data_IF_476554030086
#
_entry.id   IF_476554030086
#
_cell.length_a   1.000
_cell.length_b   1.000
_cell.length_c   1.000
_cell.angle_alpha   90.00
_cell.angle_beta   90.00
_cell.angle_gamma   90.00
#
_symmetry.space_group_name_H-M   'P 1'
#
loop_
_entity.id
_entity.type
_entity.pdbx_description
1 polymer ?
#
# COMPACT_ATOMS: atom_id res chain seq x y z
N UNK A 1 22.99 -47.16 30.95
CA UNK A 1 22.33 -45.63 30.66
C UNK A 1 22.75 -45.00 29.21
N UNK A 2 21.85 -45.21 28.30
CA UNK A 2 22.24 -45.65 26.59
C UNK A 2 22.25 -43.80 26.07
N UNK A 3 23.77 -44.16 25.60
CA UNK A 3 24.56 -43.14 25.17
C UNK A 3 23.83 -42.72 23.62
N UNK A 4 22.88 -43.07 23.32
CA UNK A 4 21.99 -43.35 22.27
C UNK A 4 20.94 -42.44 22.54
N UNK A 5 20.28 -42.61 23.39
CA UNK A 5 19.26 -41.48 23.88
C UNK A 5 19.37 -39.99 24.46
N UNK A 6 20.84 -40.10 24.72
CA UNK A 6 21.58 -38.54 24.80
C UNK A 6 21.45 -37.68 23.54
N UNK A 7 21.78 -38.30 22.65
CA UNK A 7 22.10 -37.94 21.06
C UNK A 7 20.79 -37.65 20.79
N UNK A 8 19.65 -37.93 21.16
CA UNK A 8 18.37 -38.24 20.22
C UNK A 8 17.68 -36.95 20.99
N UNK A 9 18.04 -36.55 22.31
CA UNK A 9 17.18 -35.59 22.47
C UNK A 9 18.05 -34.08 22.22
N UNK A 10 19.42 -33.78 22.55
CA UNK A 10 20.50 -33.35 22.08
C UNK A 10 19.73 -32.24 20.56
N UNK A 11 19.33 -33.38 19.74
CA UNK A 11 19.04 -33.00 18.19
C UNK A 11 17.70 -32.53 18.06
N UNK A 12 16.55 -33.39 18.82
CA UNK A 12 15.21 -33.02 18.94
C UNK A 12 15.52 -31.84 19.57
N UNK A 13 16.52 -31.11 20.44
CA UNK A 13 16.22 -29.96 21.62
C UNK A 13 16.86 -28.58 19.88
N UNK A 14 17.78 -28.85 19.51
CA UNK A 14 18.66 -28.32 18.16
C UNK A 14 17.37 -28.23 17.37
N UNK A 15 16.47 -29.01 16.53
CA UNK A 15 15.93 -29.28 15.89
C UNK A 15 14.76 -27.97 16.15
N UNK A 16 14.30 -28.33 17.45
CA UNK A 16 13.22 -27.34 18.16
C UNK A 16 13.52 -25.70 18.30
N UNK A 17 15.16 -25.36 18.49
CA UNK A 17 15.79 -24.38 18.57
C UNK A 17 15.81 -23.27 17.34
N UNK A 18 15.91 -24.50 16.55
CA UNK A 18 16.17 -24.06 15.25
C UNK A 18 15.24 -23.29 14.41
N UNK A 19 13.41 -23.95 14.98
CA UNK A 19 12.24 -23.90 14.32
C UNK A 19 11.72 -22.82 15.05
N UNK A 20 12.25 -22.21 15.85
CA UNK A 20 11.89 -20.86 16.76
C UNK A 20 12.89 -19.60 16.46
N UNK A 21 13.90 -19.92 15.95
CA UNK A 21 14.49 -18.55 14.97
C UNK A 21 14.36 -18.02 13.81
N UNK A 22 12.94 -18.60 13.39
CA UNK A 22 12.59 -18.58 12.19
C UNK A 22 10.99 -17.62 12.40
N UNK A 23 11.53 -17.03 13.33
CA UNK A 23 10.33 -16.06 13.87
C UNK A 23 10.63 -14.86 12.77
N UNK A 24 10.30 -14.63 11.24
CA UNK A 24 10.18 -13.33 10.70
C UNK A 24 9.37 -12.44 11.60
N UNK A 25 10.54 -11.46 11.73
CA UNK A 25 9.76 -9.99 12.33
C UNK A 25 8.97 -9.77 11.32
N UNK A 26 7.78 -9.56 11.60
CA UNK A 26 6.27 -9.08 11.23
C UNK A 26 7.01 -7.53 11.69
N UNK A 27 7.64 -6.55 10.22
CA UNK A 27 7.80 -5.31 10.90
C UNK A 27 6.11 -4.65 10.47
N UNK A 28 5.68 -4.02 11.38
CA UNK A 28 4.56 -3.71 11.38
C UNK A 28 4.64 -2.44 10.82
N UNK A 29 3.92 -2.76 9.35
CA UNK A 29 3.26 -1.74 8.26
C UNK A 29 2.97 -0.32 9.09
N UNK A 30 3.44 0.78 9.22
CA UNK A 30 2.54 2.06 9.66
C UNK A 30 2.15 2.78 8.72
N UNK A 31 1.17 2.98 8.26
CA UNK A 31 0.48 4.05 7.05
C UNK A 31 0.45 5.48 8.12
N UNK A 32 0.68 6.67 7.47
CA UNK A 32 0.44 7.97 7.89
C UNK A 32 0.00 8.56 7.02
N UNK A 33 -1.62 9.39 7.43
CA UNK A 33 -2.06 9.04 8.71
C UNK A 33 -2.10 7.85 9.36
N UNK A 34 -2.86 7.24 10.22
CA UNK A 34 -3.05 5.97 10.57
C UNK A 34 -4.50 5.60 10.00
N UNK A 35 -4.98 4.36 9.26
CA UNK A 35 -5.85 4.48 8.44
C UNK A 35 -7.15 4.54 9.53
N UNK A 36 -8.47 4.35 9.82
CA UNK A 36 -9.87 4.01 10.36
C UNK A 36 -9.70 2.66 10.69
N UNK A 37 -9.49 1.61 9.54
CA UNK A 37 -9.57 0.65 9.93
C UNK A 37 -7.94 -0.23 9.34
N UNK A 38 -7.42 -1.19 9.83
CA UNK A 38 -6.47 -2.00 9.24
C UNK A 38 -6.42 -3.25 9.58
N UNK A 39 -7.10 -4.19 8.80
CA UNK A 39 -6.79 -5.42 9.32
C UNK A 39 -5.64 -6.33 8.18
N UNK A 40 -4.68 -7.05 9.03
CA UNK A 40 -3.84 -7.72 8.29
C UNK A 40 -4.26 -8.74 8.19
N UNK A 41 -4.08 -9.03 6.44
CA UNK A 41 -3.84 -10.69 5.79
C UNK A 41 -2.99 -11.56 5.79
N UNK A 42 -2.80 -12.44 4.91
CA UNK A 42 -1.61 -13.68 4.89
C UNK A 42 -1.35 -13.71 3.89
N UNK A 43 0.23 -13.82 3.57
CA UNK A 43 1.07 -13.85 2.15
C UNK A 43 1.26 -12.20 2.31
N UNK A 44 1.26 -11.96 0.67
CA UNK A 44 2.08 -10.74 -0.07
C UNK A 44 1.57 -10.47 -1.48
N UNK A 45 1.63 -9.21 -1.89
CA UNK A 45 1.14 -9.19 -3.54
C UNK A 45 3.08 -9.03 -3.98
N UNK A 46 2.98 -9.76 -5.17
CA UNK A 46 4.63 -9.21 -5.51
C UNK A 46 4.45 -7.92 -6.76
N UNK A 47 4.09 -6.52 -6.80
CA UNK A 47 3.96 -5.65 -7.34
C UNK A 47 5.30 -5.69 -8.84
N UNK A 48 5.40 -5.74 -9.99
CA UNK A 48 6.19 -5.65 -10.84
C UNK A 48 5.57 -5.49 -12.13
N UNK A 49 6.80 -5.37 -13.37
CA UNK A 49 6.62 -5.30 -15.00
C UNK A 49 5.30 -6.08 -15.59
N UNK A 50 5.02 -7.10 -14.81
CA UNK A 50 4.21 -8.08 -15.12
C UNK A 50 2.43 -8.03 -14.41
N UNK A 51 2.69 -6.81 -13.31
CA UNK A 51 1.83 -6.73 -12.99
C UNK A 51 0.60 -5.64 -13.85
N UNK A 52 -0.71 -5.76 -14.01
CA UNK A 52 -1.99 -5.30 -14.67
C UNK A 52 -2.31 -4.14 -14.16
N UNK A 53 -2.52 -3.03 -14.72
CA UNK A 53 -3.39 -1.82 -14.45
C UNK A 53 -4.55 -1.77 -14.86
N UNK A 54 -5.71 -2.07 -13.83
CA UNK A 54 -7.00 -1.60 -14.82
C UNK A 54 -7.91 -0.27 -13.78
N UNK A 55 -8.10 0.75 -14.33
CA UNK A 55 -9.00 1.97 -14.17
C UNK A 55 -10.11 2.23 -14.72
N UNK A 56 -11.02 2.18 -13.84
CA UNK A 56 -12.64 2.65 -14.61
C UNK A 56 -12.93 4.02 -14.59
N UNK A 57 -12.12 4.79 -15.03
CA UNK A 57 -11.93 6.21 -15.15
C UNK A 57 -11.45 6.23 -16.41
N UNK A 58 -12.04 7.65 -16.70
CA UNK A 58 -11.24 8.35 -18.13
C UNK A 58 -11.14 9.65 -17.97
N UNK A 59 -10.31 10.19 -18.96
CA UNK A 59 -10.55 11.89 -19.09
C UNK A 59 -9.17 11.83 -17.95
N UNK A 60 -8.93 13.44 -17.46
CA UNK A 60 -7.87 14.00 -16.30
C UNK A 60 -7.72 13.28 -15.59
N UNK A 61 -8.76 13.21 -14.66
CA UNK A 61 -8.90 12.05 -13.18
C UNK A 61 -7.67 10.53 -13.59
N UNK A 62 -8.19 10.13 -14.77
CA UNK A 62 -7.64 8.96 -14.97
C UNK A 62 -5.84 9.21 -15.02
N UNK A 63 -5.52 9.63 -16.00
CA UNK A 63 -4.07 10.74 -16.23
C UNK A 63 -3.55 10.84 -15.07
N UNK A 64 -4.60 11.75 -13.93
CA UNK A 64 -3.60 11.73 -12.39
C UNK A 64 -3.32 10.90 -11.50
N UNK A 65 -4.43 9.72 -12.09
CA UNK A 65 -4.08 8.62 -11.27
C UNK A 65 -2.66 7.55 -11.92
N UNK A 66 -2.76 7.53 -12.68
CA UNK A 66 -1.49 6.65 -13.47
C UNK A 66 -0.73 7.82 -13.42
N UNK A 67 0.29 8.98 -13.43
CA UNK A 67 1.21 9.46 -13.20
C UNK A 67 1.49 9.55 -11.67
N UNK A 68 0.39 9.45 -11.02
CA UNK A 68 0.89 8.98 -9.30
C UNK A 68 1.55 7.67 -9.40
N UNK A 69 0.98 6.95 -10.15
CA UNK A 69 1.72 5.40 -10.20
C UNK A 69 3.49 5.48 -10.71
N UNK A 70 3.60 6.03 -11.16
CA UNK A 70 5.21 6.62 -11.76
C UNK A 70 5.97 7.19 -10.97
N UNK A 71 5.45 7.60 -9.53
CA UNK A 71 6.13 7.58 -8.03
C UNK A 71 6.97 5.49 -7.82
N UNK A 72 6.27 4.62 -8.02
CA UNK A 72 6.81 3.58 -8.06
C UNK A 72 7.65 3.55 -9.42
N UNK A 73 8.94 2.78 -9.46
CA UNK A 73 9.66 2.91 -10.95
C UNK A 73 9.11 1.34 -11.57
N UNK A 74 8.33 1.05 -11.37
CA UNK A 74 7.79 -0.39 -12.17
C UNK A 74 6.59 0.18 -12.98
N UNK A 75 6.56 -0.07 -14.36
CA UNK A 75 6.12 0.47 -15.74
C UNK A 75 5.03 -0.97 -15.91
N UNK A 76 3.68 -1.07 -15.30
CA UNK A 76 2.60 -1.86 -15.30
C UNK A 76 1.82 -2.00 -16.76
N UNK A 77 1.34 -3.04 -17.30
CA UNK A 77 0.90 -3.39 -18.15
C UNK A 77 -0.73 -3.17 -18.19
N UNK A 78 -1.25 -2.29 -19.29
CA UNK A 78 -2.93 -2.63 -19.16
C UNK A 78 -3.44 -4.01 -19.29
N UNK A 79 -4.63 -3.35 -17.84
CA UNK A 79 -5.39 -4.86 -17.45
C UNK A 79 -6.56 -4.20 -17.97
N UNK A 80 -7.46 -5.65 -17.81
CA UNK A 80 -8.83 -5.46 -18.14
C UNK A 80 -9.85 -5.95 -17.17
N UNK A 81 -11.09 -5.69 -17.38
CA UNK A 81 -12.07 -5.44 -16.05
C UNK A 81 -12.18 -6.87 -15.61
N UNK A 82 -11.75 -8.00 -16.60
CA UNK A 82 -11.92 -9.58 -16.06
C UNK A 82 -10.71 -9.99 -15.73
N UNK A 83 -9.86 -9.26 -15.70
CA UNK A 83 -8.39 -10.01 -14.98
C UNK A 83 -8.04 -10.49 -13.52
N UNK A 84 -8.39 -10.97 -12.77
CA UNK A 84 -8.42 -11.70 -11.39
C UNK A 84 -7.10 -11.65 -11.12
N UNK A 85 -5.90 -12.09 -11.62
CA UNK A 85 -4.61 -12.36 -11.20
C UNK A 85 -3.41 -11.48 -11.82
N UNK A 86 -2.58 -11.22 -10.43
CA UNK A 86 -1.45 -9.85 -11.15
C UNK A 86 -1.86 -8.65 -11.68
N UNK A 87 -3.12 -7.97 -10.70
CA UNK A 87 -3.49 -7.07 -11.17
C UNK A 87 -3.76 -6.39 -9.98
N UNK A 88 -3.42 -4.86 -10.37
CA UNK A 88 -3.82 -3.70 -9.57
C UNK A 88 -5.04 -2.91 -10.72
N UNK A 89 -6.46 -2.86 -9.37
CA UNK A 89 -7.53 -2.43 -10.13
C UNK A 89 -8.10 -1.58 -9.04
N UNK A 90 -8.15 0.13 -9.78
CA UNK A 90 -9.07 1.14 -9.48
C UNK A 90 -10.01 1.56 -9.95
N UNK A 91 -11.47 1.33 -9.14
CA UNK A 91 -12.26 1.36 -9.71
C UNK A 91 -13.18 2.52 -8.50
N UNK A 92 -13.90 3.36 -9.40
CA UNK A 92 -15.19 4.19 -8.89
C UNK A 92 -16.51 3.62 -8.90
N UNK A 93 -16.71 2.91 -7.45
CA UNK A 93 -18.02 2.81 -6.98
C UNK A 93 -19.32 3.66 -7.50
N UNK A 94 -20.68 3.16 -7.64
CA UNK A 94 -21.56 4.32 -7.26
C UNK A 94 -21.76 4.75 -5.38
N UNK A 95 -22.75 5.73 -5.37
CA UNK A 95 -22.50 6.03 -4.08
C UNK A 95 -23.25 5.34 -3.34
N UNK A 96 -24.18 4.41 -3.33
CA UNK A 96 -24.50 3.17 -2.61
C UNK A 96 -23.72 2.49 -1.96
N UNK A 97 -22.36 2.12 -1.76
CA UNK A 97 -21.25 1.62 -1.03
C UNK A 97 -21.15 2.86 0.05
N UNK A 98 -21.31 2.24 1.46
CA UNK A 98 -21.13 3.00 2.56
C UNK A 98 -19.56 3.53 2.95
N UNK A 99 -19.44 4.53 1.80
CA UNK A 99 -18.09 5.43 2.45
C UNK A 99 -18.41 6.96 2.35
N UNK A 100 -18.79 7.26 3.83
CA UNK A 100 -19.05 8.76 4.39
C UNK A 100 -19.02 9.81 3.61
N UNK A 101 -17.32 9.93 2.70
CA UNK A 101 -16.78 10.99 2.09
C UNK A 101 -16.40 10.94 0.56
N UNK A 102 -16.71 11.51 0.17
CA UNK A 102 -15.80 11.62 -1.56
C UNK A 102 -14.65 11.14 -1.52
N UNK A 103 -14.09 11.37 0.07
CA UNK A 103 -12.18 11.34 -0.20
C UNK A 103 -12.30 9.97 0.50
N UNK A 104 -13.23 9.18 0.57
CA UNK A 104 -13.25 7.91 1.71
C UNK A 104 -12.68 6.52 0.36
N UNK A 105 -12.02 5.52 0.71
CA UNK A 105 -11.52 4.35 0.15
C UNK A 105 -11.43 3.08 0.91
N UNK A 106 -11.23 2.36 0.17
CA UNK A 106 -11.58 0.80 0.67
C UNK A 106 -9.98 0.73 -0.01
N UNK A 107 -9.49 -0.52 0.31
CA UNK A 107 -7.75 -0.87 -0.12
C UNK A 107 -7.90 -2.55 0.37
N UNK A 108 -7.88 -3.21 -0.76
CA UNK A 108 -7.89 -4.68 -0.44
C UNK A 108 -6.89 -5.12 -0.93
N UNK A 109 -5.47 -5.71 -0.37
CA UNK A 109 -4.04 -5.91 -1.09
C UNK A 109 -3.94 -7.68 -0.59
N UNK A 110 -4.58 -8.83 -1.51
CA UNK A 110 -4.75 -9.99 -1.59
C UNK A 110 -3.04 -10.77 -2.43
N UNK A 111 -2.37 -11.81 -2.22
CA UNK A 111 -1.35 -12.78 -3.33
C UNK A 111 -1.77 -12.74 -4.74
N UNK A 112 -3.44 -12.48 -5.18
CA UNK A 112 -3.51 -12.66 -6.06
C UNK A 112 -4.21 -10.98 -6.97
N UNK A 113 -4.13 -10.25 -6.36
CA UNK A 113 -4.65 -8.58 -6.39
C UNK A 113 -4.17 -7.89 -5.53
N UNK A 114 -4.32 -6.69 -5.76
CA UNK A 114 -4.56 -5.17 -5.14
C UNK A 114 -6.25 -4.61 -6.03
N UNK A 115 -6.94 -3.92 -4.76
CA UNK A 115 -8.10 -3.65 -5.57
C UNK A 115 -8.23 -2.38 -4.11
N UNK A 116 -8.51 -0.96 -5.05
CA UNK A 116 -8.90 -0.01 -4.66
C UNK A 116 -10.06 0.95 -5.05
N UNK A 117 -10.88 0.97 -4.21
CA UNK A 117 -12.29 1.32 -4.37
C UNK A 117 -12.97 2.83 -3.54
N UNK A 118 -13.50 3.57 -4.66
CA UNK A 118 -14.01 4.66 -3.87
C UNK A 118 -14.74 5.15 -4.74
N UNK A 119 -15.78 6.71 -4.08
CA UNK A 119 -16.68 6.98 -5.02
C UNK A 119 -16.16 8.33 -5.69
N UNK A 120 -14.94 8.54 -5.36
CA UNK A 120 -14.57 9.59 -6.27
C UNK A 120 -12.89 9.50 -6.43
N UNK A 121 -12.20 10.24 -7.76
CA UNK A 121 -10.84 10.04 -7.83
C UNK A 121 -10.03 10.37 -6.71
N UNK A 122 -10.41 11.72 -6.18
CA UNK A 122 -9.62 11.95 -4.56
C UNK A 122 -9.58 10.28 -3.51
N UNK A 123 -11.02 10.37 -3.51
CA UNK A 123 -10.62 8.78 -2.58
C UNK A 123 -9.78 7.78 -3.60
N UNK A 124 -9.70 7.22 -4.79
CA UNK A 124 -8.57 6.46 -5.37
C UNK A 124 -7.78 7.14 -4.96
N UNK A 125 -6.77 8.36 -5.00
CA UNK A 125 -5.83 8.96 -5.02
C UNK A 125 -5.49 8.81 -3.58
N UNK A 126 -6.34 9.27 -2.69
CA UNK A 126 -5.66 8.39 -0.86
C UNK A 126 -5.34 7.17 -1.00
N UNK A 127 -5.97 6.02 -1.35
CA UNK A 127 -6.16 5.12 -1.27
C UNK A 127 -4.46 4.18 -2.11
N UNK A 128 -4.25 5.12 -3.52
CA UNK A 128 -3.11 4.86 -3.69
C UNK A 128 -2.00 5.83 -3.08
N UNK A 129 -1.79 6.45 -2.22
CA UNK A 129 -0.98 7.07 -1.62
C UNK A 129 -0.64 6.24 -0.70
N UNK A 130 -1.97 5.40 0.33
CA UNK A 130 -1.37 4.49 0.90
C UNK A 130 -0.88 3.04 0.54
N UNK A 131 -0.99 2.73 -0.77
CA UNK A 131 -0.25 1.53 -1.18
C UNK A 131 0.69 2.09 -1.52
N UNK A 132 1.43 3.03 -2.08
CA UNK A 132 2.26 3.45 -1.84
C UNK A 132 3.42 3.43 -0.80
N UNK A 133 2.66 3.63 0.61
CA UNK A 133 3.72 4.22 1.73
C UNK A 133 3.66 1.98 1.91
N UNK A 134 2.51 1.25 1.58
CA UNK A 134 2.86 -0.29 2.19
C UNK A 134 3.90 -1.03 1.09
N UNK A 135 4.45 -0.04 0.05
CA UNK A 135 5.02 -0.83 -1.03
C UNK A 135 6.83 -1.09 -0.62
N UNK A 136 7.14 -2.23 -0.01
CA UNK A 136 8.48 -2.37 -0.02
C UNK A 136 9.25 -2.82 -0.82
N UNK A 137 10.37 -2.44 -1.38
CA UNK A 137 10.80 -2.57 -2.59
C UNK A 137 11.94 -4.37 -2.00
N UNK A 138 11.68 -5.45 -3.30
CA UNK A 138 11.63 -6.48 -3.09
C UNK A 138 12.83 -6.76 -4.33
N UNK A 139 13.81 -6.35 -4.01
CA UNK A 139 14.55 -6.70 -5.37
C UNK A 139 14.17 -6.37 -6.66
N UNK A 140 15.29 -6.32 -8.07
CA UNK A 140 15.27 -6.08 -9.48
C UNK A 140 13.83 -5.54 -9.87
N UNK A 141 13.92 -3.78 -9.40
CA UNK A 141 12.58 -3.50 -9.85
C UNK A 141 11.42 -4.02 -9.54
N UNK A 142 10.81 -4.62 -8.69
CA UNK A 142 9.62 -5.25 -7.71
C UNK A 142 9.35 -4.47 -6.35
N UNK A 143 7.85 -4.40 -5.78
CA UNK A 143 7.81 -4.36 -4.55
C UNK A 143 6.70 -5.38 -3.77
N UNK A 144 7.37 -6.05 -3.14
CA UNK A 144 6.48 -6.82 -1.84
C UNK A 144 5.72 -5.62 -1.02
N UNK A 145 4.16 -5.78 -0.96
CA UNK A 145 3.19 -5.47 0.12
C UNK A 145 2.37 -6.52 0.30
N UNK A 146 2.78 -6.43 1.98
CA UNK A 146 1.56 -7.19 2.74
C UNK A 146 0.55 -7.54 2.49
N UNK A 147 -0.33 -8.66 2.47
CA UNK A 147 -1.66 -8.48 2.37
C UNK A 147 -2.55 -8.43 3.62
N UNK A 148 -3.34 -6.77 3.14
CA UNK A 148 -4.23 -5.90 4.44
C UNK A 148 -5.42 -5.50 3.54
N UNK A 149 -6.63 -5.40 4.63
CA UNK A 149 -8.23 -4.65 4.65
C UNK A 149 -7.34 -3.28 4.92
N UNK A 150 -7.60 -1.97 4.16
CA UNK A 150 -8.20 -1.10 4.92
C UNK A 150 -9.19 -0.28 4.50
N UNK A 151 -10.20 0.05 5.40
CA UNK A 151 -11.07 1.23 5.32
C UNK A 151 -10.30 2.57 6.24
N UNK A 152 -10.55 3.75 4.84
CA UNK A 152 -10.21 4.85 5.46
C UNK A 152 -11.14 5.97 4.83
N UNK A 153 -11.04 6.86 5.83
CA UNK A 153 -12.09 8.12 5.64
C UNK A 153 -11.53 9.57 5.93
N UNK A 154 -10.74 10.41 5.53
CA UNK A 154 -9.83 11.69 5.81
C UNK A 154 -10.63 12.20 7.60
N UNK A 155 -10.48 12.40 8.10
CA UNK A 155 -10.92 12.70 9.67
C UNK A 155 -11.39 14.63 9.33
N UNK A 156 -11.18 15.22 8.52
CA UNK A 156 -11.25 16.58 8.39
C UNK A 156 -11.14 16.61 6.76
N UNK A 157 -12.31 17.41 6.21
CA UNK A 157 -12.30 18.35 5.08
C UNK A 157 -11.57 19.00 4.24
N UNK A 158 -11.13 19.98 5.52
CA UNK A 158 -9.80 20.65 5.24
C UNK A 158 -8.75 20.55 6.08
N UNK A 159 -7.83 20.48 4.90
CA UNK A 159 -6.27 20.27 5.74
C UNK A 159 -5.57 21.27 4.48
N UNK A 160 -4.42 22.06 5.57
CA UNK A 160 -3.82 22.45 4.51
C UNK A 160 -2.22 23.38 5.93
N UNK A 161 -0.86 23.48 5.51
CA UNK A 161 -0.16 24.47 6.15
C UNK A 161 -0.45 25.63 5.47
N UNK A 162 -0.19 26.50 6.68
CA UNK A 162 0.10 28.13 6.57
C UNK A 162 1.95 28.63 6.53
N UNK A 163 2.35 28.83 5.35
CA UNK A 163 3.93 29.46 5.76
C UNK A 163 3.62 30.87 5.67
N UNK A 164 4.11 31.58 6.33
CA UNK A 164 4.33 32.98 6.50
C UNK A 164 5.71 32.98 6.08
N UNK A 165 5.84 33.94 4.75
CA UNK A 165 7.19 34.16 3.97
C UNK A 165 7.60 35.69 4.33
N UNK A 166 6.76 36.36 4.68
CA UNK A 166 6.98 37.71 4.64
C UNK A 166 7.59 38.05 6.02
N UNK A 167 6.70 37.76 6.88
CA UNK A 167 7.51 38.47 8.62
C UNK A 167 8.97 37.29 8.56
N UNK A 168 9.21 35.94 8.17
CA UNK A 168 10.22 35.31 8.00
C UNK A 168 10.33 34.91 6.87
N UNK A 169 11.78 35.46 6.17
CA UNK A 169 12.09 34.95 4.81
C UNK A 169 12.26 33.59 4.91
N UNK A 170 11.57 33.06 3.79
CA UNK A 170 11.88 31.66 3.57
C UNK A 170 12.81 31.48 1.72
N UNK A 171 13.38 30.73 1.74
CA UNK A 171 14.02 30.87 0.41
C UNK A 171 12.98 29.92 -0.12
N UNK A 172 12.97 29.95 -2.14
CA UNK A 172 12.39 29.35 -2.99
C UNK A 172 12.39 27.63 -2.72
N UNK A 173 13.59 27.31 -2.51
CA UNK A 173 14.07 26.43 -2.72
C UNK A 173 13.47 25.37 -1.37
N UNK A 174 13.37 26.64 -0.19
CA UNK A 174 13.00 25.72 1.06
C UNK A 174 11.30 25.52 0.87
N UNK A 175 10.60 26.63 0.13
CA UNK A 175 8.90 26.37 -0.01
C UNK A 175 8.67 25.18 -1.35
N UNK A 176 9.71 25.05 -2.30
CA UNK A 176 9.62 24.34 -2.86
C UNK A 176 9.53 22.71 -2.37
N UNK A 177 10.50 22.53 -1.37
CA UNK A 177 10.34 21.53 -0.96
C UNK A 177 9.61 20.80 0.03
N UNK A 178 8.90 22.31 0.72
CA UNK A 178 7.68 22.49 1.74
C UNK A 178 6.61 21.14 0.99
N UNK A 179 6.18 22.35 -0.47
CA UNK A 179 5.28 21.35 -1.26
C UNK A 179 5.56 19.96 -1.76
N UNK A 180 6.58 20.01 -1.91
CA UNK A 180 6.74 18.65 -2.03
C UNK A 180 6.50 16.93 -1.48
N UNK A 181 6.60 18.07 -0.33
CA UNK A 181 6.23 17.08 1.09
C UNK A 181 5.09 16.94 1.50
N UNK A 182 3.72 17.57 0.82
CA UNK A 182 2.63 17.80 1.33
C UNK A 182 1.41 17.05 0.18
#
# INVERSE_FOLDING_TARGET
MNIRNRYAKVCLFLWVLGMCLTAHSLKAQSVIPVPLKMEQGTGCFLLSENTRLYINLQGLEAQLLENCLQALPVHLKKGKKKDTQNILSLLITEKNHQLPSPESYTLSVTPQQILIRATSGAGLFYGMQTLLQLAQPSGAGSYSIASVEIEDTPRFAYRGLMLDVSRHFSTKEFIKKQIGAL
#
